data_IF_524326556403
#
_entry.id   IF_524326556403
#
_cell.length_a   1.000
_cell.length_b   1.000
_cell.length_c   1.000
_cell.angle_alpha   90.00
_cell.angle_beta   90.00
_cell.angle_gamma   90.00
#
_symmetry.space_group_name_H-M   'P 1'
#
loop_
_entity.id
_entity.type
_entity.pdbx_description
1 polymer ?
#
# COMPACT_ATOMS: atom_id res chain seq x y z
N UNK A 1 14.52 3.14 -3.34
CA UNK A 1 14.40 3.87 -2.19
C UNK A 1 15.08 4.35 -1.42
N UNK A 2 15.75 5.46 -1.11
CA UNK A 2 16.81 5.49 0.06
C UNK A 2 16.36 5.42 1.33
N UNK A 3 17.80 5.88 2.33
CA UNK A 3 17.06 5.19 3.28
C UNK A 3 16.56 6.60 4.30
N UNK A 4 17.05 7.67 3.26
CA UNK A 4 15.83 8.73 3.91
C UNK A 4 14.04 8.47 4.08
N UNK A 5 14.36 8.02 2.39
CA UNK A 5 12.55 8.10 2.08
C UNK A 5 12.10 6.86 3.26
N UNK A 6 12.89 5.68 3.80
CA UNK A 6 12.59 4.28 4.24
C UNK A 6 11.82 4.91 5.29
N UNK A 7 12.81 6.17 5.78
CA UNK A 7 12.77 6.69 7.07
C UNK A 7 11.52 7.55 7.18
N UNK A 8 11.01 8.25 6.32
CA UNK A 8 9.67 9.14 6.38
C UNK A 8 8.27 8.15 6.36
N UNK A 9 8.38 7.35 5.50
CA UNK A 9 7.29 6.49 5.43
C UNK A 9 7.50 5.56 6.50
N UNK A 10 8.65 4.78 7.38
CA UNK A 10 8.14 4.41 8.93
C UNK A 10 7.40 5.64 9.74
N UNK A 11 7.95 6.42 9.88
CA UNK A 11 8.06 7.60 10.61
C UNK A 11 6.60 8.38 10.57
N UNK A 12 5.75 8.47 9.39
CA UNK A 12 4.73 8.88 8.78
C UNK A 12 3.64 7.73 9.16
N UNK A 13 4.20 6.58 8.64
CA UNK A 13 2.80 5.30 8.80
C UNK A 13 2.86 4.70 10.45
N UNK A 14 3.65 5.64 11.42
CA UNK A 14 3.56 5.15 12.67
C UNK A 14 2.11 6.20 13.09
N UNK A 15 2.99 7.59 12.93
CA UNK A 15 1.49 8.38 13.16
C UNK A 15 0.00 7.88 13.00
N UNK A 16 -0.57 7.17 12.18
CA UNK A 16 -1.51 6.04 11.42
C UNK A 16 -1.70 5.22 12.11
N UNK A 17 -1.00 5.00 13.27
CA UNK A 17 -1.41 3.39 14.00
C UNK A 17 -2.00 3.48 14.74
N UNK A 18 -2.20 4.27 15.16
CA UNK A 18 -3.09 4.60 16.66
C UNK A 18 -4.78 5.14 15.92
N UNK A 19 -4.79 5.13 14.38
CA UNK A 19 -6.24 4.92 13.64
C UNK A 19 -6.79 3.97 13.39
N UNK A 20 -7.71 4.07 14.04
CA UNK A 20 -8.96 2.04 13.87
C UNK A 20 -8.53 1.89 12.32
N UNK A 21 -8.09 0.35 12.11
CA UNK A 21 -8.05 0.23 11.01
C UNK A 21 -8.94 0.14 10.09
N UNK A 22 -10.10 -0.57 10.31
CA UNK A 22 -11.63 -0.42 10.00
C UNK A 22 -11.92 1.14 9.43
N UNK A 23 -11.39 2.03 9.77
CA UNK A 23 -11.73 3.41 9.57
C UNK A 23 -10.73 3.77 8.71
N UNK A 24 -9.57 3.87 8.85
CA UNK A 24 -8.19 3.90 7.37
C UNK A 24 -8.67 3.51 6.25
N UNK A 25 -9.19 1.73 6.50
CA UNK A 25 -9.81 0.90 5.04
C UNK A 25 -10.75 1.26 4.54
N UNK A 26 -11.32 1.99 5.53
CA UNK A 26 -13.24 2.41 5.04
C UNK A 26 -12.93 3.77 3.67
N UNK A 27 -12.38 4.69 4.55
CA UNK A 27 -11.46 5.82 3.83
C UNK A 27 -10.78 5.47 2.61
N UNK A 28 -9.63 4.45 2.33
CA UNK A 28 -9.05 4.14 1.36
C UNK A 28 -10.03 3.34 0.59
N UNK A 29 -10.67 2.41 0.88
CA UNK A 29 -11.67 1.57 -0.03
C UNK A 29 -12.92 2.93 -0.55
N UNK A 30 -13.60 3.82 -0.10
CA UNK A 30 -14.32 4.46 -0.19
C UNK A 30 -13.43 5.38 -1.56
N UNK A 31 -12.56 6.27 -1.24
CA UNK A 31 -12.09 6.48 -1.84
C UNK A 31 -11.58 5.85 -3.35
N UNK A 32 -11.11 4.57 -3.49
CA UNK A 32 -10.39 3.82 -4.62
C UNK A 32 -12.31 3.48 -5.27
N UNK A 33 -12.81 3.47 -5.09
CA UNK A 33 -14.13 2.80 -5.65
C UNK A 33 -15.26 3.99 -6.14
N UNK A 34 -14.97 5.30 -5.09
CA UNK A 34 -15.09 6.63 -6.17
C UNK A 34 -14.80 6.74 -7.42
N UNK A 35 -13.75 7.13 -7.64
CA UNK A 35 -12.73 7.55 -8.53
C UNK A 35 -12.80 6.33 -9.43
N UNK A 36 -12.84 4.93 -8.89
CA UNK A 36 -12.27 3.62 -9.98
C UNK A 36 -13.36 2.61 -9.66
N UNK A 37 -14.49 2.46 -10.00
CA UNK A 37 -16.67 2.23 -9.20
C UNK A 37 -15.91 0.59 -10.14
N UNK A 38 -15.18 0.39 -11.21
CA UNK A 38 -14.87 -0.86 -12.23
C UNK A 38 -13.92 -1.70 -11.34
N UNK A 39 -13.09 -1.10 -10.18
CA UNK A 39 -12.33 -2.28 -9.40
C UNK A 39 -12.82 -2.65 -7.97
N UNK A 40 -14.38 -2.04 -8.25
CA UNK A 40 -15.40 -2.90 -6.64
C UNK A 40 -15.21 -4.70 -6.94
N UNK A 41 -15.68 -5.21 -8.12
CA UNK A 41 -15.62 -6.44 -8.69
C UNK A 41 -14.73 -6.94 -8.71
N UNK A 42 -13.46 -6.76 -8.49
CA UNK A 42 -12.25 -7.43 -8.07
C UNK A 42 -11.78 -7.59 -6.22
N UNK A 43 -12.95 -7.19 -5.12
CA UNK A 43 -12.66 -7.61 -4.20
C UNK A 43 -14.09 -7.52 -3.75
N UNK A 44 -13.79 -8.96 -3.44
CA UNK A 44 -14.91 -10.24 -3.36
C UNK A 44 -14.79 -10.15 -1.78
N UNK A 45 -16.03 -10.98 -1.23
CA UNK A 45 -16.46 -10.76 0.10
C UNK A 45 -16.44 -9.65 1.45
N UNK A 46 -16.82 -9.95 2.68
CA UNK A 46 -17.66 -8.68 3.48
C UNK A 46 -16.12 -7.67 3.06
N UNK A 47 -16.46 -6.36 3.02
CA UNK A 47 -15.54 -5.60 3.47
C UNK A 47 -14.53 -4.85 4.41
N UNK A 48 -15.36 -5.20 5.87
CA UNK A 48 -14.77 -4.84 7.06
C UNK A 48 -13.56 -5.75 7.16
N UNK A 49 -13.45 -7.26 6.40
CA UNK A 49 -12.74 -8.05 6.69
C UNK A 49 -11.83 -7.90 5.82
N UNK A 50 -11.76 -7.57 4.55
CA UNK A 50 -10.65 -6.88 3.25
C UNK A 50 -10.14 -5.38 4.07
N UNK A 51 -10.63 -4.40 4.80
CA UNK A 51 -9.91 -3.38 5.26
C UNK A 51 -8.84 -3.54 6.50
N UNK A 52 -9.10 -4.71 7.70
CA UNK A 52 -8.09 -5.21 8.23
C UNK A 52 -7.23 -5.80 7.83
N UNK A 53 -7.19 -6.58 6.54
CA UNK A 53 -6.53 -7.58 5.91
C UNK A 53 -5.54 -6.29 5.17
N UNK A 54 -6.14 -5.43 4.55
CA UNK A 54 -4.88 -4.32 3.59
C UNK A 54 -3.99 -3.67 4.42
N UNK A 55 -4.74 -3.29 5.53
CA UNK A 55 -3.70 -2.34 6.54
C UNK A 55 -2.75 -3.07 7.36
N UNK A 56 -3.42 -4.40 7.64
CA UNK A 56 -2.26 -5.36 8.44
C UNK A 56 -1.15 -5.67 7.51
N UNK A 57 -1.49 -5.78 6.12
CA UNK A 57 -0.49 -6.27 5.57
C UNK A 57 0.68 -5.28 5.34
N UNK A 58 0.28 -3.92 5.00
CA UNK A 58 0.45 -2.08 4.72
C UNK A 58 0.96 -2.74 5.91
N UNK A 59 0.91 -2.28 7.12
CA UNK A 59 1.60 -2.30 8.23
C UNK A 59 2.78 -3.09 8.80
N UNK A 60 2.83 -4.49 7.89
CA UNK A 60 3.79 -5.15 7.84
C UNK A 60 4.59 -5.24 7.10
N UNK A 61 4.39 -4.64 5.51
CA UNK A 61 5.70 -4.50 4.69
C UNK A 61 6.35 -2.97 5.06
N UNK A 62 5.75 -2.41 6.06
CA UNK A 62 6.13 -1.15 6.20
C UNK A 62 7.10 -0.94 7.32
N UNK A 63 6.38 -2.26 8.45
CA UNK A 63 6.96 -1.93 9.54
C UNK A 63 9.15 -2.90 8.41
N UNK A 64 8.91 -3.98 7.88
CA UNK A 64 9.90 -4.28 7.33
C UNK A 64 10.39 -3.86 6.19
N UNK A 65 10.65 -2.76 5.92
CA UNK A 65 11.39 -2.02 5.05
C UNK A 65 12.77 -2.12 4.94
N UNK A 66 13.56 -2.36 5.79
CA UNK A 66 14.31 -2.03 6.50
C UNK A 66 15.06 -3.86 6.70
N UNK A 67 14.68 -4.91 6.17
CA UNK A 67 14.96 -6.03 5.85
C UNK A 67 14.46 -6.45 4.40
N UNK A 68 15.59 -6.04 3.24
CA UNK A 68 14.90 -6.66 2.03
C UNK A 68 14.29 -7.98 1.70
N UNK A 69 15.39 -8.77 2.10
CA UNK A 69 15.58 -10.28 1.79
C UNK A 69 13.83 -11.25 2.52
N UNK A 70 13.70 -10.74 4.04
CA UNK A 70 12.69 -11.77 3.89
C UNK A 70 11.51 -10.63 3.69
N UNK A 71 11.49 -9.75 3.46
CA UNK A 71 10.00 -8.98 2.24
C UNK A 71 9.65 -9.74 1.06
N UNK A 72 11.15 -9.22 0.50
CA UNK A 72 11.05 -10.46 -0.90
C UNK A 72 10.34 -11.65 -1.35
N UNK A 73 10.46 -12.21 -0.68
CA UNK A 73 9.59 -14.05 -0.64
C UNK A 73 8.31 -13.50 -0.57
N UNK A 74 8.23 -12.52 0.65
CA UNK A 74 6.39 -12.45 0.63
C UNK A 74 5.88 -11.94 -0.11
N UNK A 75 6.09 -10.63 -0.54
CA UNK A 75 5.56 -9.80 -1.43
C UNK A 75 5.62 -11.03 -2.60
N UNK A 76 6.70 -11.74 -3.27
CA UNK A 76 6.75 -12.69 -4.19
C UNK A 76 5.71 -13.63 -3.90
N UNK A 77 5.24 -14.47 -2.86
CA UNK A 77 3.91 -15.41 -2.53
C UNK A 77 2.95 -14.48 -2.82
N UNK A 78 2.58 -13.12 -2.47
CA UNK A 78 1.54 -12.30 -2.49
C UNK A 78 1.59 -11.22 -3.56
N UNK A 79 1.77 -11.74 -4.98
CA UNK A 79 2.15 -11.35 -5.98
C UNK A 79 1.54 -12.60 -6.85
N UNK A 80 1.90 -13.79 -6.30
CA UNK A 80 1.19 -15.00 -7.45
C UNK A 80 -0.56 -14.85 -7.02
N UNK A 81 -0.24 -14.66 -5.86
CA UNK A 81 -1.90 -14.84 -5.09
C UNK A 81 -2.37 -13.67 -5.86
N UNK A 82 -1.76 -12.30 -6.17
CA UNK A 82 -2.39 -11.23 -6.80
C UNK A 82 -2.83 -11.83 -8.42
N UNK A 83 -1.90 -12.37 -8.97
CA UNK A 83 -2.46 -12.56 -10.31
C UNK A 83 -3.16 -13.52 -10.47
N UNK A 84 -2.90 -14.73 -9.41
CA UNK A 84 -4.67 -16.01 -9.76
C UNK A 84 -5.85 -14.91 -9.39
N UNK A 85 -5.69 -13.99 -9.09
CA UNK A 85 -6.81 -13.38 -8.77
C UNK A 85 -7.63 -12.65 -9.44
N UNK A 86 -7.03 -12.34 -11.18
CA UNK A 86 -6.87 -12.11 -12.02
C UNK A 86 -6.76 -9.98 -11.86
N UNK A 87 -5.44 -9.68 -10.83
CA UNK A 87 -4.85 -8.08 -10.95
C UNK A 87 -4.58 -8.10 -12.10
N UNK A 88 -4.37 -7.08 -12.70
CA UNK A 88 -3.51 -6.95 -13.95
C UNK A 88 -2.41 -5.38 -13.35
N UNK A 89 -1.40 -5.58 -14.39
CA UNK A 89 -0.45 -4.13 -14.08
C UNK A 89 -1.28 -2.60 -13.78
N UNK A 90 -2.27 -2.34 -14.07
CA UNK A 90 -3.06 -1.57 -14.54
C UNK A 90 -3.79 -1.04 -13.40
N UNK A 91 -3.95 -2.12 -12.63
CA UNK A 91 -5.13 -1.92 -11.51
C UNK A 91 -3.84 -1.44 -10.27
N UNK A 92 -2.81 -1.29 -10.27
CA UNK A 92 -2.10 -0.65 -9.13
C UNK A 92 -2.29 0.54 -9.21
N UNK A 93 -1.97 1.62 -9.96
CA UNK A 93 -1.99 2.41 -10.45
C UNK A 93 -3.30 3.63 -9.40
N UNK A 94 -4.12 2.93 -9.85
CA UNK A 94 -5.58 3.50 -9.10
C UNK A 94 -5.82 3.03 -7.60
N UNK A 95 -5.04 2.18 -7.31
CA UNK A 95 -4.69 1.64 -5.62
C UNK A 95 -3.41 2.73 -5.36
N UNK A 96 -2.71 3.09 -5.99
CA UNK A 96 -1.29 4.26 -5.74
C UNK A 96 -2.11 5.42 -5.31
N UNK A 97 -3.10 5.92 -6.18
CA UNK A 97 -3.64 7.11 -5.57
C UNK A 97 -4.73 6.83 -4.87
N UNK A 98 -5.59 5.89 -4.76
CA UNK A 98 -6.31 6.05 -3.06
C UNK A 98 -5.31 5.80 -2.32
N UNK A 99 -4.57 5.27 -2.11
CA UNK A 99 -3.46 5.08 -1.17
C UNK A 99 -2.53 6.48 -0.66
N UNK A 100 -2.07 7.20 -1.80
CA UNK A 100 -1.65 8.52 -1.14
C UNK A 100 -2.45 9.33 -0.93
N UNK A 101 -3.53 9.82 -1.27
CA UNK A 101 -5.12 10.80 -1.21
C UNK A 101 -5.38 10.22 0.57
N UNK A 102 -5.31 8.91 1.05
CA UNK A 102 -5.57 8.81 2.06
C UNK A 102 -4.59 8.74 2.92
N UNK A 103 -3.56 8.84 2.43
CA UNK A 103 -2.36 9.34 3.88
C UNK A 103 -2.10 10.66 3.99
N UNK A 104 -2.62 11.52 2.24
CA UNK A 104 -2.54 12.95 2.98
C UNK A 104 -3.36 13.51 3.89
N UNK A 105 -4.85 12.76 3.88
CA UNK A 105 -6.16 13.27 4.57
C UNK A 105 -5.34 12.61 6.29
N UNK A 106 -5.11 11.65 6.13
CA UNK A 106 -4.41 11.18 7.53
C UNK A 106 -3.61 11.68 8.31
N UNK A 107 -2.55 12.54 7.85
CA UNK A 107 -1.14 12.86 8.07
C UNK A 107 -1.33 14.63 8.07
N UNK A 108 -2.24 15.04 7.34
CA UNK A 108 -2.78 16.78 7.68
C UNK A 108 -1.38 17.60 7.52
N UNK A 109 -1.26 17.53 8.29
CA UNK A 109 0.15 18.99 8.78
C UNK A 109 1.72 18.24 8.33
N UNK A 110 1.72 16.89 8.46
CA UNK A 110 2.48 15.74 8.23
C UNK A 110 2.66 15.36 7.39
N UNK A 111 2.12 15.90 6.51
CA UNK A 111 2.17 15.90 4.65
C UNK A 111 2.56 16.51 4.12
N UNK A 112 3.44 16.10 3.72
CA UNK A 112 4.65 17.28 2.54
C UNK A 112 5.13 16.12 1.36
N UNK A 113 6.00 17.05 0.66
CA UNK A 113 6.53 16.39 -0.79
C UNK A 113 7.17 15.69 -0.51
N UNK A 114 8.10 15.49 0.73
CA UNK A 114 9.59 14.41 1.17
C UNK A 114 8.39 13.35 1.30
N UNK A 115 7.80 13.08 2.41
CA UNK A 115 7.16 12.19 2.62
C UNK A 115 6.30 11.81 1.58
N UNK A 116 5.23 12.56 0.90
CA UNK A 116 4.53 11.80 -0.77
C UNK A 116 5.44 11.40 -1.48
N UNK A 117 7.10 12.00 -1.81
CA UNK A 117 7.50 10.70 -2.63
C UNK A 117 8.32 10.21 -1.74
N UNK A 118 8.89 9.61 -0.61
CA UNK A 118 8.44 8.43 -0.10
C UNK A 118 7.56 7.43 -0.20
N UNK A 119 6.36 7.41 0.13
CA UNK A 119 5.46 6.44 -0.11
C UNK A 119 5.43 6.76 -1.73
N UNK A 120 5.60 7.43 -2.48
CA UNK A 120 5.36 6.52 -4.02
C UNK A 120 6.84 5.81 -4.58
N UNK A 121 8.14 6.36 -3.81
CA UNK A 121 8.75 5.19 -4.14
C UNK A 121 8.88 3.78 -3.00
N UNK A 122 8.06 3.59 -2.36
CA UNK A 122 8.09 2.74 -1.72
C UNK A 122 6.89 1.78 -2.35
N UNK A 123 5.67 2.19 -2.45
CA UNK A 123 4.71 1.94 -3.47
C UNK A 123 5.40 0.87 -4.75
N UNK A 124 5.74 1.90 -5.24
CA UNK A 124 6.38 1.39 -6.66
C UNK A 124 7.20 0.28 -6.79
N UNK A 125 8.34 0.38 -5.33
CA UNK A 125 9.18 -0.74 -5.70
C UNK A 125 8.59 -2.16 -4.92
N UNK A 126 7.56 -1.55 -3.90
CA UNK A 126 6.26 -3.11 -4.08
C UNK A 126 5.51 -3.48 -4.83
N UNK A 127 5.25 -2.84 -5.37
CA UNK A 127 4.46 -3.23 -6.85
C UNK A 127 5.16 -3.66 -8.11
N UNK A 128 6.31 -3.49 -7.88
CA UNK A 128 7.77 -4.16 -8.97
C UNK A 128 7.94 -5.71 -8.60
N UNK A 129 7.89 -5.86 -6.91
CA UNK A 129 8.21 -7.02 -6.35
C UNK A 129 6.92 -8.28 -6.43
N UNK A 130 5.89 -7.10 -6.36
CA UNK A 130 4.27 -8.31 -6.59
C UNK A 130 4.56 -8.42 -8.28
N UNK A 131 4.99 -7.87 -8.89
CA UNK A 131 4.73 -7.97 -10.64
C UNK A 131 5.64 -8.88 -11.14
N UNK A 132 7.17 -8.93 -10.26
CA UNK A 132 8.16 -10.33 -10.22
C UNK A 132 9.22 -9.34 -11.06
N UNK A 133 9.25 -8.32 -11.18
CA UNK A 133 10.04 -7.73 -12.10
C UNK A 133 10.99 -7.08 -11.11
N UNK A 134 11.62 -7.35 -10.68
CA UNK A 134 12.61 -7.14 -9.66
C UNK A 134 13.97 -7.43 -10.82
N UNK A 135 14.70 -6.45 -10.87
CA UNK A 135 16.48 -6.25 -10.46
C UNK A 135 16.90 -7.09 -9.73
N UNK A 136 17.62 -7.53 -9.69
CA UNK A 136 18.73 -8.31 -8.83
C UNK A 136 19.45 -6.69 -8.88
N UNK A 137 19.47 -6.36 -7.57
CA UNK A 137 20.27 -4.97 -6.95
C UNK A 137 21.53 -6.18 -6.42
#
# INVERSE_FOLDING_TARGET
>A
MTNQQLTLVKQSWTLLREVDPAILGDVFYGRLFFNYPNLRPLFKGPMDRQYQKFIDMLSILVARLDRPYAVEQEISQLGQSHAQYGIKPEHYEPVKDALLWTLERGLGNDWNDDVRQGWIACYDRLTRAMLGRENNL
#
